data_IF_281665373873
#
_entry.id   IF_281665373873
#
_cell.length_a   1.000
_cell.length_b   1.000
_cell.length_c   1.000
_cell.angle_alpha   90.00
_cell.angle_beta   90.00
_cell.angle_gamma   90.00
#
_symmetry.space_group_name_H-M   'P 1'
#
loop_
_entity.id
_entity.type
_entity.pdbx_description
1 polymer ?
#
# COMPACT_ATOMS: atom_id res chain seq x y z
N UNK A 1 -1.21 -11.05 -9.98
CA UNK A 1 -0.47 -11.31 -9.06
C UNK A 1 -0.06 -10.84 -7.63
N UNK A 2 -1.25 -9.91 -7.05
CA UNK A 2 -1.32 -9.26 -6.46
C UNK A 2 -0.41 -9.87 -4.52
N UNK A 3 -1.15 -11.46 -4.61
CA UNK A 3 -0.66 -12.65 -3.28
C UNK A 3 1.11 -12.45 -3.41
N UNK A 4 2.04 -12.18 -4.11
CA UNK A 4 3.43 -12.51 -4.17
C UNK A 4 3.86 -11.10 -3.05
N UNK A 5 3.65 -9.94 -3.45
CA UNK A 5 3.74 -8.69 -2.92
C UNK A 5 3.48 -8.88 -1.50
N UNK A 6 1.94 -9.34 -1.14
CA UNK A 6 1.24 -9.15 0.40
C UNK A 6 2.17 -10.58 1.16
N UNK A 7 2.05 -11.28 0.41
CA UNK A 7 3.10 -12.51 0.89
C UNK A 7 4.45 -12.14 1.22
N UNK A 8 5.14 -11.45 0.48
CA UNK A 8 6.51 -10.51 0.65
C UNK A 8 6.89 -9.78 1.88
N UNK A 9 5.57 -9.02 2.26
CA UNK A 9 5.44 -7.82 3.24
C UNK A 9 4.93 -8.44 4.82
N UNK A 10 3.83 -9.41 4.68
CA UNK A 10 3.70 -10.58 5.80
C UNK A 10 5.22 -11.19 6.26
N UNK A 11 6.18 -12.03 5.39
CA UNK A 11 7.15 -12.79 5.63
C UNK A 11 8.31 -11.98 6.09
N UNK A 12 8.52 -11.02 5.59
CA UNK A 12 9.43 -9.74 5.81
C UNK A 12 9.10 -8.97 7.63
N UNK A 13 7.44 -9.19 7.57
CA UNK A 13 7.21 -8.49 8.94
C UNK A 13 7.51 -9.64 10.26
N UNK A 14 7.21 -10.76 9.41
CA UNK A 14 6.81 -12.06 10.53
C UNK A 14 8.81 -12.09 10.48
N UNK A 15 9.77 -12.06 9.72
CA UNK A 15 11.38 -12.41 10.10
C UNK A 15 11.82 -11.20 10.90
N UNK A 16 10.92 -9.62 10.71
CA UNK A 16 11.77 -9.13 12.04
C UNK A 16 11.32 -9.01 12.78
N UNK A 17 9.99 -9.37 13.50
CA UNK A 17 9.47 -10.07 14.94
C UNK A 17 9.82 -11.05 15.74
N UNK A 18 10.65 -12.13 14.53
CA UNK A 18 11.48 -13.47 15.02
C UNK A 18 12.88 -12.65 15.45
N UNK A 19 13.29 -11.89 14.90
CA UNK A 19 14.50 -11.44 14.77
C UNK A 19 14.61 -10.31 15.39
N UNK A 20 14.40 -10.25 16.77
CA UNK A 20 14.38 -8.85 17.33
C UNK A 20 15.60 -8.26 17.80
N UNK A 21 16.37 -8.81 17.77
CA UNK A 21 18.11 -8.18 17.95
C UNK A 21 18.51 -7.13 17.07
N UNK A 22 17.99 -8.41 15.50
CA UNK A 22 17.94 -7.38 14.15
C UNK A 22 17.19 -6.16 14.08
N UNK A 23 16.37 -6.22 14.56
CA UNK A 23 15.03 -5.05 14.45
C UNK A 23 15.66 -4.06 15.57
N UNK A 24 16.04 -4.20 16.33
CA UNK A 24 16.45 -3.16 17.55
C UNK A 24 17.91 -2.61 16.91
N UNK A 25 18.64 -2.73 16.54
CA UNK A 25 19.68 -2.61 15.69
C UNK A 25 19.35 -1.40 14.61
N UNK A 26 18.04 -1.20 13.51
CA UNK A 26 17.86 -0.64 12.80
C UNK A 26 16.75 0.57 13.69
N UNK A 27 17.55 1.61 12.84
CA UNK A 27 16.38 2.58 13.48
C UNK A 27 14.85 2.65 13.26
N UNK A 28 14.03 3.31 13.92
CA UNK A 28 12.88 2.49 13.65
C UNK A 28 11.92 3.16 12.77
N UNK A 29 12.54 4.74 12.64
CA UNK A 29 11.94 5.40 10.98
C UNK A 29 12.53 4.59 9.67
N UNK A 30 13.16 4.09 10.20
CA UNK A 30 13.86 3.26 8.38
C UNK A 30 13.00 2.03 8.48
N UNK A 31 12.26 1.43 9.71
CA UNK A 31 11.42 0.15 9.32
C UNK A 31 9.64 1.03 9.16
N UNK A 32 9.34 1.67 9.97
CA UNK A 32 8.50 2.55 9.52
C UNK A 32 7.74 3.11 8.15
N UNK A 33 8.85 3.80 7.37
CA UNK A 33 9.02 4.30 6.45
C UNK A 33 8.82 2.88 5.09
N UNK A 34 9.68 2.16 5.17
CA UNK A 34 9.48 0.54 4.83
C UNK A 34 8.27 0.44 4.58
N UNK A 35 7.36 -0.21 5.65
CA UNK A 35 6.29 -0.87 5.83
C UNK A 35 5.28 -0.05 5.37
N UNK A 36 5.61 1.25 5.31
CA UNK A 36 4.34 1.99 4.83
C UNK A 36 4.72 2.14 4.05
N UNK A 37 5.62 2.44 2.80
CA UNK A 37 6.01 2.12 1.29
C UNK A 37 5.21 1.06 0.80
N UNK A 38 5.45 -0.21 1.56
CA UNK A 38 4.95 -1.51 0.80
C UNK A 38 3.57 -1.64 1.20
N UNK A 39 2.91 -1.15 2.09
CA UNK A 39 1.33 -0.70 2.62
C UNK A 39 0.64 0.05 1.05
N UNK A 40 1.31 0.84 0.93
CA UNK A 40 1.04 2.13 -0.05
C UNK A 40 0.88 1.21 -1.61
N UNK A 41 1.97 0.60 -1.75
CA UNK A 41 1.87 -0.09 -2.90
C UNK A 41 1.11 -1.44 -2.99
N UNK A 42 0.86 -2.18 -1.92
CA UNK A 42 -0.34 -3.05 -2.03
C UNK A 42 -1.93 -2.40 -2.06
N UNK A 43 -2.23 -1.59 -1.24
CA UNK A 43 -3.34 -0.32 -1.68
C UNK A 43 -3.43 0.13 -3.39
N UNK A 44 -1.87 0.70 -3.79
CA UNK A 44 -2.08 0.76 -5.37
C UNK A 44 -2.23 -0.74 -6.26
N UNK A 45 -1.76 -1.48 -5.50
CA UNK A 45 -1.82 -2.59 -6.88
C UNK A 45 -3.68 -3.16 -6.43
N UNK A 46 -3.72 -2.89 -5.38
CA UNK A 46 -5.70 -3.62 -5.37
C UNK A 46 -6.52 -2.60 -6.19
N UNK A 47 -6.46 -1.14 -6.10
CA UNK A 47 -6.93 -0.22 -6.73
C UNK A 47 -6.79 -0.36 -8.19
N UNK A 48 -5.65 -0.51 -8.93
CA UNK A 48 -5.16 -0.87 -10.07
C UNK A 48 -5.81 -1.90 -10.60
N UNK A 49 -6.41 -3.21 -9.72
CA UNK A 49 -7.14 -4.34 -9.85
C UNK A 49 -8.63 -4.09 -10.43
N UNK A 50 -8.80 -3.31 -9.59
CA UNK A 50 -10.05 -3.22 -9.31
C UNK A 50 -10.75 -1.61 -10.64
N UNK A 51 -9.55 -1.23 -10.96
CA UNK A 51 -9.64 -0.91 -12.20
C UNK A 51 -9.62 -0.83 -13.37
N UNK A 52 -9.00 -2.43 -13.43
CA UNK A 52 -9.12 -3.36 -14.19
C UNK A 52 -7.60 -2.98 -15.46
N UNK A 53 -6.36 -2.17 -14.88
CA UNK A 53 -5.58 -1.82 -15.31
C UNK A 53 -4.49 -2.33 -14.53
N UNK A 54 -4.24 -3.63 -13.95
CA UNK A 54 -3.02 -3.59 -13.14
C UNK A 54 -2.08 -4.75 -14.15
N UNK A 55 -1.07 -3.74 -13.92
CA UNK A 55 0.33 -4.30 -14.74
C UNK A 55 1.21 -5.31 -13.68
N UNK A 56 1.63 -6.40 -13.63
CA UNK A 56 2.34 -6.74 -13.20
C UNK A 56 3.86 -5.88 -13.25
N UNK A 57 4.79 -5.56 -13.77
CA UNK A 57 5.66 -4.81 -13.90
C UNK A 57 5.99 -3.39 -13.63
N UNK A 58 4.83 -2.94 -14.07
CA UNK A 58 4.61 -1.69 -13.28
C UNK A 58 4.26 -1.69 -11.57
N UNK A 59 3.73 -2.30 -11.28
CA UNK A 59 3.61 -2.86 -9.90
C UNK A 59 5.18 -3.08 -9.01
N UNK A 60 5.74 -4.43 -9.77
CA UNK A 60 7.04 -4.65 -9.15
C UNK A 60 7.92 -3.47 -9.33
N UNK A 61 8.59 -3.05 -10.09
CA UNK A 61 9.51 -1.33 -10.22
C UNK A 61 8.41 -0.47 -9.45
N UNK A 62 7.64 -0.07 -9.41
CA UNK A 62 6.92 0.54 -8.44
C UNK A 62 7.10 0.34 -7.01
N UNK A 63 6.90 -1.02 -6.15
CA UNK A 63 7.26 -1.27 -5.04
C UNK A 63 8.79 -1.32 -5.09
N UNK A 64 9.71 -1.60 -5.59
CA UNK A 64 11.13 -1.66 -5.16
C UNK A 64 11.70 -0.46 -5.06
N UNK A 65 11.35 0.49 -6.30
CA UNK A 65 11.37 2.39 -6.05
C UNK A 65 11.14 2.94 -5.34
N UNK A 66 9.88 2.70 -4.95
CA UNK A 66 9.23 3.80 -4.21
C UNK A 66 10.33 2.99 -2.27
N UNK A 67 9.98 1.86 -1.88
CA UNK A 67 10.73 1.40 -1.19
C UNK A 67 12.07 1.77 -0.84
N UNK A 68 12.62 2.08 -1.75
CA UNK A 68 14.13 2.40 -2.21
C UNK A 68 14.12 3.77 -1.88
N UNK A 69 13.30 4.92 -2.39
CA UNK A 69 12.99 6.19 -2.54
C UNK A 69 13.11 6.13 -1.39
N UNK A 70 11.83 5.67 -0.19
CA UNK A 70 11.76 6.25 0.93
C UNK A 70 12.46 5.86 2.16
N UNK A 71 13.19 4.77 1.72
CA UNK A 71 14.44 4.55 2.68
C UNK A 71 15.32 5.45 2.80
N UNK A 72 15.63 5.52 1.19
CA UNK A 72 16.62 6.65 0.81
C UNK A 72 16.48 8.08 1.45
N UNK A 73 15.15 8.80 1.53
CA UNK A 73 14.69 9.95 2.01
C UNK A 73 14.95 9.61 3.46
N UNK A 74 14.69 8.83 4.41
CA UNK A 74 15.38 8.39 5.86
C UNK A 74 16.52 8.59 5.90
N UNK A 75 17.27 8.01 5.11
CA UNK A 75 18.69 7.91 5.42
C UNK A 75 19.19 9.20 4.77
N UNK A 76 18.86 10.22 3.79
CA UNK A 76 19.17 11.54 3.77
C UNK A 76 19.32 12.79 4.36
N UNK A 77 18.17 12.29 5.50
CA UNK A 77 17.76 13.18 6.54
C UNK A 77 18.37 12.94 7.91
N UNK A 78 19.25 11.55 8.31
CA UNK A 78 19.95 10.87 9.03
C UNK A 78 21.43 11.61 8.54
N UNK A 79 21.78 11.75 7.43
CA UNK A 79 22.70 12.22 7.15
C UNK A 79 22.82 13.60 7.03
N UNK A 80 22.08 14.67 6.53
CA UNK A 80 21.69 15.95 6.91
C UNK A 80 21.35 16.24 8.70
N UNK A 81 21.34 15.31 9.57
CA UNK A 81 21.34 16.08 11.03
C UNK A 81 19.91 16.13 10.98
N UNK A 82 19.15 16.14 9.67
CA UNK A 82 17.62 16.43 10.08
C UNK A 82 16.53 15.07 10.50
N UNK A 83 16.37 15.03 11.54
CA UNK A 83 15.89 13.69 12.35
C UNK A 83 14.35 13.39 11.90
N UNK A 84 13.81 14.80 11.71
CA UNK A 84 12.28 14.62 11.07
C UNK A 84 11.87 14.65 9.83
N UNK A 85 13.18 14.52 8.44
CA UNK A 85 13.13 14.26 7.51
C UNK A 85 12.21 13.06 6.96
N UNK A 86 11.74 11.94 7.32
CA UNK A 86 11.33 10.72 7.51
C UNK A 86 9.49 11.64 7.82
N UNK A 87 9.39 12.76 8.03
CA UNK A 87 7.97 12.68 7.77
C UNK A 87 7.58 13.37 6.28
N UNK A 88 8.25 13.60 5.42
CA UNK A 88 8.18 13.98 4.51
C UNK A 88 7.74 12.41 3.15
N UNK A 89 8.17 10.78 3.81
CA UNK A 89 7.95 9.57 3.23
C UNK A 89 6.34 9.59 3.96
N UNK A 90 6.41 9.84 5.16
CA UNK A 90 5.06 9.69 6.18
C UNK A 90 3.68 10.62 5.32
N UNK A 91 4.00 11.88 4.86
CA UNK A 91 3.02 12.47 4.06
C UNK A 91 2.85 12.03 2.98
N UNK A 92 3.48 11.46 2.37
CA UNK A 92 3.62 11.12 0.95
C UNK A 92 2.81 9.78 0.64
N UNK A 93 3.69 9.18 1.28
CA UNK A 93 3.06 7.55 1.36
C UNK A 93 1.70 7.53 1.93
N UNK A 94 1.50 7.96 2.65
CA UNK A 94 0.24 8.04 3.75
C UNK A 94 -0.82 9.10 3.36
N UNK A 95 -0.68 10.02 2.60
CA UNK A 95 -1.47 10.54 1.67
C UNK A 95 -1.93 9.33 0.69
N UNK A 96 -1.36 8.84 -0.01
CA UNK A 96 -1.46 7.94 -1.08
C UNK A 96 -1.98 6.65 -0.70
N UNK A 97 -1.66 6.31 0.11
CA UNK A 97 -2.71 5.07 1.08
C UNK A 97 -4.09 5.22 1.63
N UNK A 98 -4.28 6.64 2.00
CA UNK A 98 -5.50 7.01 2.50
C UNK A 98 -6.46 7.21 0.75
N UNK A 99 -5.99 7.82 -0.41
CA UNK A 99 -6.83 8.14 -1.33
C UNK A 99 -6.71 6.71 -1.93
N UNK A 100 -5.78 5.64 -1.92
CA UNK A 100 -6.17 4.53 -2.58
C UNK A 100 -7.18 3.92 -1.88
N UNK A 101 -7.19 3.82 -0.50
CA UNK A 101 -8.20 3.26 0.11
C UNK A 101 -9.32 3.88 0.32
N UNK A 102 -9.84 5.30 -0.32
CA UNK A 102 -10.96 6.18 -0.23
C UNK A 102 -11.43 5.49 -2.01
N UNK A 103 -10.86 5.39 -2.72
CA UNK A 103 -11.19 4.70 -4.15
C UNK A 103 -11.71 3.50 -4.42
N UNK A 104 -10.93 2.78 -3.36
CA UNK A 104 -11.42 1.05 -3.41
C UNK A 104 -12.70 1.08 -2.68
N UNK A 105 -12.63 1.63 -1.66
CA UNK A 105 -14.34 1.76 -0.39
C UNK A 105 -15.17 2.59 -1.86
N UNK A 106 -14.75 3.59 -2.72
CA UNK A 106 -16.14 3.88 -3.46
C UNK A 106 -16.07 2.76 -4.84
N UNK A 107 -15.40 2.16 -5.04
CA UNK A 107 -15.55 0.92 -6.65
C UNK A 107 -16.59 0.14 -5.60
N UNK A 108 -15.49 -0.08 -4.72
CA UNK A 108 -16.73 -1.25 -3.90
C UNK A 108 -18.27 -1.26 -3.55
N UNK A 109 -18.41 0.10 -3.20
CA UNK A 109 -20.17 0.41 -3.13
C UNK A 109 -20.85 0.81 -4.28
N UNK A 110 -20.38 1.28 -5.02
CA UNK A 110 -21.15 1.37 -6.32
C UNK A 110 -21.42 0.25 -7.19
N UNK A 111 -20.54 -0.69 -7.39
CA UNK A 111 -20.56 -2.30 -7.86
C UNK A 111 -21.81 -3.09 -6.50
N UNK A 112 -21.87 -2.85 -5.82
CA UNK A 112 -22.85 -3.43 -4.90
C UNK A 112 -24.26 -2.46 -4.59
N UNK A 113 -24.10 -1.30 -5.46
CA UNK A 113 -25.32 -0.45 -4.91
C UNK A 113 -25.71 -0.79 -7.00
N UNK A 114 -24.83 -1.42 -8.21
CA UNK A 114 -25.29 -1.60 -9.46
C UNK A 114 -26.28 -2.79 -9.44
N UNK A 115 -25.46 -3.77 -8.38
CA UNK A 115 -26.20 -5.11 -8.50
C UNK A 115 -27.49 -5.15 -7.65
N UNK A 116 -27.47 -4.30 -6.82
CA UNK A 116 -28.92 -4.19 -6.11
C UNK A 116 -30.10 -3.66 -7.03
N UNK A 117 -29.64 -2.69 -7.65
CA UNK A 117 -30.76 -1.74 -8.68
C UNK A 117 -30.68 -2.71 -9.66
N UNK A 118 -29.94 -3.93 -10.24
CA UNK A 118 -30.62 -4.79 -11.70
C UNK A 118 -31.91 -5.64 -10.85
N UNK A 119 -31.19 -6.00 -10.00
CA UNK A 119 -32.31 -7.37 -8.80
C UNK A 119 -33.43 -6.56 -8.52
N UNK A 120 -33.73 -5.27 -8.54
CA UNK A 120 -35.11 -4.49 -8.26
C UNK A 120 -35.78 -4.77 -9.58
N UNK A 121 -34.69 -4.21 -10.52
CA UNK A 121 -36.01 -4.47 -11.94
C UNK A 121 -36.21 -5.36 -12.44
N UNK A 122 -35.54 -6.34 -12.07
CA UNK A 122 -35.60 -8.24 -12.76
C UNK A 122 -37.06 -8.68 -11.71
N UNK A 123 -36.87 -8.03 -10.39
CA UNK A 123 -38.51 -8.26 -9.89
C UNK A 123 -39.55 -7.11 -10.10
N UNK A 124 -39.47 -6.24 -10.52
CA UNK A 124 -40.91 -5.60 -11.39
C UNK A 124 -40.81 -5.84 -12.44
N UNK A 125 -40.40 -6.40 -13.36
CA UNK A 125 -40.64 -6.83 -14.57
C UNK A 125 -41.40 -8.36 -14.32
N UNK A 126 -41.23 -9.03 -13.40
CA UNK A 126 -41.76 -10.66 -13.05
C UNK A 126 -43.13 -10.15 -12.60
N UNK A 127 -43.40 -9.16 -12.12
CA UNK A 127 -44.63 -9.05 -11.35
C UNK A 127 -45.70 -8.23 -12.41
#
# INVERSE_FOLDING_TARGET
>A
MILIPILALILGGVLAMANRDVAESIPREYIGVAVLAGVDTVFGGIRSSLEGRFQNDLFLTGFLFNTVLAVGLVALGFRLGIAEFYIAAVVTFGGRLFLNASIIRRQYLTRVMDIRGQRRKESDRQA
#
